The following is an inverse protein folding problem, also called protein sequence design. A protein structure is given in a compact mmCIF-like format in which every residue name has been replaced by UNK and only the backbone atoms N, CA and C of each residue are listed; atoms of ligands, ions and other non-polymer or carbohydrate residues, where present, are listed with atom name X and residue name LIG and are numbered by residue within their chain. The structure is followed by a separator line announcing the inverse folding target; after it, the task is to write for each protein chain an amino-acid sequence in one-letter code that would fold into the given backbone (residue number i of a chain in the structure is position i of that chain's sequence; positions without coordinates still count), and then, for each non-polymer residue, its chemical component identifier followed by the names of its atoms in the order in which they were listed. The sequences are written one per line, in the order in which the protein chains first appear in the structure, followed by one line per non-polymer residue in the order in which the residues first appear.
data_IF_993970033286
#
_entry.id   IF_993970033286
#
_cell.length_a   1.000
_cell.length_b   1.000
_cell.length_c   1.000
_cell.angle_alpha   90.00
_cell.angle_beta   90.00
_cell.angle_gamma   90.00
#
_symmetry.space_group_name_H-M   'P 1'
#
loop_
_entity.id
_entity.type
_entity.pdbx_description
1 polymer ?
#
# COMPACT_ATOMS: atom_id res chain seq x y z
N UNK A 1 11.74 -11.49 -1.05
CA UNK A 1 10.23 -10.93 -1.36
C UNK A 1 10.85 -9.97 -2.71
N UNK A 2 9.67 -10.09 -3.98
CA UNK A 2 10.24 -9.08 -5.02
C UNK A 2 8.69 -7.62 -4.87
N UNK A 3 9.35 -6.24 -4.54
CA UNK A 3 8.44 -5.73 -4.06
C UNK A 3 8.26 -4.50 -5.62
N UNK A 4 7.27 -4.15 -5.53
CA UNK A 4 6.76 -2.98 -6.71
C UNK A 4 5.98 -1.69 -6.35
N UNK A 5 5.64 -0.78 -6.79
CA UNK A 5 5.00 0.22 -6.41
C UNK A 5 4.82 1.60 -7.24
N UNK A 6 3.53 1.94 -7.61
CA UNK A 6 3.20 2.97 -8.46
C UNK A 6 2.80 4.28 -7.69
N UNK A 7 3.78 5.04 -6.94
CA UNK A 7 3.52 6.07 -6.38
C UNK A 7 4.55 7.32 -6.78
N UNK A 8 4.57 8.22 -6.47
CA UNK A 8 5.18 9.22 -6.75
C UNK A 8 6.53 9.24 -6.32
N UNK A 9 7.34 8.36 -5.64
CA UNK A 9 8.66 8.19 -4.41
C UNK A 9 8.66 6.64 -3.93
N UNK A 10 8.66 6.16 -5.47
CA UNK A 10 8.66 4.40 -5.18
C UNK A 10 9.93 3.95 -4.26
N UNK A 11 10.76 4.41 -4.44
CA UNK A 11 11.88 4.57 -3.30
C UNK A 11 12.16 4.46 -2.30
N UNK A 12 11.05 5.23 -1.65
CA UNK A 12 10.58 5.60 -0.18
C UNK A 12 9.87 4.29 0.31
N UNK A 13 9.03 3.20 -0.61
CA UNK A 13 8.48 1.97 -0.25
C UNK A 13 9.52 0.75 -0.31
N UNK A 14 10.43 0.97 -1.05
CA UNK A 14 11.23 -0.20 -1.42
C UNK A 14 12.30 0.22 0.00
N UNK A 15 12.91 1.51 0.43
CA UNK A 15 13.80 1.72 1.97
C UNK A 15 12.51 1.10 3.06
N UNK A 16 11.29 1.18 2.67
CA UNK A 16 10.66 1.35 3.97
C UNK A 16 10.30 -0.39 4.22
N UNK A 17 10.39 -1.21 3.07
CA UNK A 17 10.18 -2.64 3.05
C UNK A 17 11.57 -3.24 4.17
N UNK A 18 12.76 -2.47 3.18
CA UNK A 18 13.82 -2.85 3.72
C UNK A 18 14.20 -2.60 5.01
N UNK A 19 13.83 -1.33 5.60
CA UNK A 19 13.48 -0.88 7.17
C UNK A 19 12.69 -1.85 7.87
N UNK A 20 11.62 -2.84 7.37
CA UNK A 20 11.04 -3.14 8.20
C UNK A 20 11.67 -5.15 8.30
N UNK A 21 12.58 -4.88 7.59
CA UNK A 21 13.23 -6.15 7.82
C UNK A 21 13.13 -7.26 6.37
N UNK A 22 11.98 -6.98 5.64
CA UNK A 22 11.97 -7.33 4.93
C UNK A 22 13.40 -7.87 3.48
N UNK A 23 13.30 -8.83 3.68
CA UNK A 23 14.32 -9.91 2.63
C UNK A 23 14.14 -9.77 0.97
N UNK A 24 14.53 -8.56 0.55
CA UNK A 24 13.51 -8.19 -0.27
C UNK A 24 15.41 -8.49 -1.22
N UNK A 25 14.37 -9.39 -2.65
CA UNK A 25 15.45 -9.44 -3.59
C UNK A 25 15.75 -9.00 -4.57
N UNK A 26 14.22 -8.05 -5.12
CA UNK A 26 14.19 -7.00 -6.67
C UNK A 26 13.32 -6.35 -5.92
N UNK A 27 13.53 -5.19 -6.24
CA UNK A 27 12.17 -3.77 -6.55
C UNK A 27 12.26 -3.27 -7.81
N UNK A 28 10.84 -3.44 -8.29
CA UNK A 28 10.76 -2.58 -9.46
C UNK A 28 9.83 -1.41 -9.47
N UNK A 29 10.27 -0.30 -9.87
CA UNK A 29 9.52 1.13 -9.77
C UNK A 29 8.71 1.35 -10.72
N UNK A 30 7.07 2.03 -10.70
CA UNK A 30 6.61 2.45 -11.65
C UNK A 30 5.92 3.75 -11.56
N UNK A 31 5.63 4.51 -12.40
CA UNK A 31 5.42 5.51 -12.10
C UNK A 31 4.20 6.36 -10.95
N UNK A 32 3.98 7.16 -10.90
CA UNK A 32 2.52 7.57 -9.76
C UNK A 32 1.47 7.11 -10.48
N UNK A 33 0.01 6.31 -10.24
CA UNK A 33 -1.04 5.96 -10.89
C UNK A 33 -0.92 5.07 -12.06
N UNK A 34 0.60 4.73 -12.22
CA UNK A 34 0.40 3.20 -13.32
C UNK A 34 -0.48 2.22 -13.24
N UNK A 35 -0.57 2.11 -14.44
CA UNK A 35 -1.84 1.06 -14.71
C UNK A 35 -1.07 -0.43 -15.09
N UNK A 36 -1.27 -1.05 -13.79
CA UNK A 36 -0.76 -2.82 -13.64
C UNK A 36 -1.39 -3.76 -14.84
N UNK A 37 -0.38 -3.50 -16.13
CA UNK A 37 -1.32 -4.17 -16.47
C UNK A 37 -0.58 -5.64 -16.98
N UNK A 38 -1.68 -6.86 -17.06
CA UNK A 38 -1.47 -8.26 -16.77
C UNK A 38 -0.21 -8.80 -17.40
N UNK A 39 0.42 -8.01 -18.51
CA UNK A 39 1.71 -8.31 -19.02
C UNK A 39 3.13 -7.98 -18.04
N UNK A 40 2.99 -6.87 -17.63
CA UNK A 40 3.77 -6.37 -16.29
C UNK A 40 3.65 -7.23 -15.30
N UNK A 41 2.46 -7.77 -14.47
CA UNK A 41 2.09 -8.21 -13.21
C UNK A 41 3.06 -10.09 -13.89
N UNK A 42 2.80 -10.40 -14.79
CA UNK A 42 3.11 -11.94 -15.53
C UNK A 42 4.97 -11.77 -15.35
N UNK A 43 5.14 -10.58 -15.85
CA UNK A 43 7.12 -10.49 -16.09
C UNK A 43 7.36 -10.45 -14.68
N UNK A 44 6.51 -9.49 -13.61
CA UNK A 44 6.96 -9.18 -12.24
C UNK A 44 6.82 -11.40 -11.32
N UNK A 45 5.70 -11.62 -11.68
CA UNK A 45 5.82 -12.69 -11.21
C UNK A 45 6.54 -14.10 -11.73
N UNK A 46 7.19 -13.91 -12.93
CA UNK A 46 8.42 -14.89 -13.23
C UNK A 46 9.85 -14.61 -13.01
N UNK A 47 9.87 -13.48 -12.65
CA UNK A 47 10.99 -12.78 -12.01
C UNK A 47 11.01 -13.36 -10.14
N UNK A 48 10.06 -12.72 -9.54
CA UNK A 48 9.87 -13.74 -8.50
C UNK A 48 9.95 -15.14 -8.36
N UNK A 49 9.38 -15.74 -9.19
CA UNK A 49 9.76 -17.34 -9.35
C UNK A 49 11.48 -17.45 -9.44
N UNK A 50 12.16 -16.78 -10.32
CA UNK A 50 13.65 -17.05 -10.41
C UNK A 50 14.29 -16.59 -9.18
N UNK A 51 13.69 -16.11 -8.07
CA UNK A 51 14.35 -16.04 -6.85
C UNK A 51 13.80 -16.66 -5.74
N UNK A 52 12.60 -17.76 -5.88
CA UNK A 52 12.06 -17.63 -5.26
C UNK A 52 11.45 -17.17 -3.86
N UNK A 53 10.74 -15.92 -4.93
CA UNK A 53 10.42 -15.03 -4.09
C UNK A 53 8.88 -14.46 -4.11
N UNK A 54 8.21 -13.96 -3.60
CA UNK A 54 6.65 -13.94 -3.75
C UNK A 54 6.25 -11.78 -3.36
N UNK A 55 5.69 -11.96 -4.52
CA UNK A 55 5.26 -10.66 -5.05
C UNK A 55 4.58 -9.67 -3.78
N UNK A 56 5.35 -8.36 -3.32
CA UNK A 56 4.68 -7.62 -2.58
C UNK A 56 4.80 -6.27 -3.30
N UNK A 57 3.40 -5.19 -2.60
CA UNK A 57 3.21 -3.84 -3.19
C UNK A 57 2.29 -3.45 -1.77
N UNK A 58 1.78 -1.91 -1.79
CA UNK A 58 1.36 -1.07 -0.94
C UNK A 58 -0.37 -1.58 -1.35
N UNK A 59 -0.76 -1.15 -0.02
CA UNK A 59 -2.46 -1.05 0.12
C UNK A 59 -2.78 -0.66 -1.39
N UNK A 60 -2.79 0.63 -1.42
CA UNK A 60 -2.94 1.50 -2.57
C UNK A 60 -2.82 0.70 -3.80
N UNK A 61 -1.75 0.38 -4.22
CA UNK A 61 -1.69 -0.31 -5.68
C UNK A 61 -2.48 -1.39 -5.37
N UNK A 62 -2.28 -2.55 -4.26
CA UNK A 62 -3.25 -3.58 -4.75
C UNK A 62 -4.53 -3.99 -4.40
N UNK A 63 -5.07 -2.44 -4.26
CA UNK A 63 -6.55 -2.32 -4.16
C UNK A 63 -6.75 -1.88 -5.72
N UNK A 64 -5.85 -1.45 -6.80
CA UNK A 64 -6.45 -1.51 -8.11
C UNK A 64 -5.91 -2.39 -8.88
N UNK A 65 -5.22 -4.00 -8.39
CA UNK A 65 -4.65 -4.91 -8.89
C UNK A 65 -6.17 -5.94 -9.41
N UNK A 66 -6.21 -6.31 -10.72
CA UNK A 66 -7.53 -7.48 -10.90
C UNK A 66 -7.87 -8.36 -9.96
N UNK A 67 -8.73 -9.21 -9.57
CA UNK A 67 -9.09 -9.84 -8.74
C UNK A 67 -8.09 -11.55 -8.48
N UNK A 68 -8.01 -11.33 -9.81
CA UNK A 68 -7.02 -13.16 -9.99
C UNK A 68 -5.31 -12.46 -9.17
N UNK A 69 -4.73 -11.06 -9.41
CA UNK A 69 -3.88 -10.85 -9.14
C UNK A 69 -3.54 -10.50 -7.68
N UNK A 70 -4.75 -9.87 -6.98
CA UNK A 70 -4.69 -10.03 -5.52
C UNK A 70 -4.38 -11.08 -4.47
N UNK A 71 -4.98 -12.10 -5.10
CA UNK A 71 -4.70 -13.15 -4.69
C UNK A 71 -3.17 -13.85 -4.35
N UNK A 72 -2.58 -13.57 -5.30
CA UNK A 72 -1.08 -13.64 -5.61
C UNK A 72 0.03 -12.47 -5.27
N UNK A 73 -0.84 -11.57 -4.95
CA UNK A 73 0.40 -10.12 -4.38
C UNK A 73 0.00 -10.17 -2.84
N UNK A 74 1.07 -9.91 -1.89
CA UNK A 74 0.94 -9.47 -0.54
C UNK A 74 1.05 -7.76 -0.57
N UNK A 75 -0.44 -7.69 0.05
CA UNK A 75 -0.60 -6.79 0.72
C UNK A 75 0.29 -5.92 1.78
N UNK A 76 0.79 -4.99 1.56
CA UNK A 76 1.98 -4.20 2.90
C UNK A 76 1.35 -3.11 3.07
N UNK A 77 0.40 -2.98 4.31
CA UNK A 77 -0.47 -2.06 4.95
C UNK A 77 0.58 -1.17 5.66
N UNK A 78 0.06 0.18 5.90
CA UNK A 78 0.86 1.55 6.37
C UNK A 78 -0.52 2.12 7.55
N UNK A 79 0.52 2.25 8.17
CA UNK A 79 -0.20 2.95 9.47
C UNK A 79 0.34 4.09 9.84
N UNK A 80 -0.29 5.55 9.08
CA UNK A 80 -0.43 7.03 9.99
C UNK A 80 -0.83 6.58 11.83
N UNK A 81 0.63 7.67 12.27
CA UNK A 81 0.60 7.44 13.43
C UNK A 81 0.65 8.87 14.06
N UNK A 82 0.25 9.32 15.02
CA UNK A 82 0.67 11.04 15.44
C UNK A 82 1.59 10.66 17.23
N UNK A 83 2.13 11.47 17.51
CA UNK A 83 2.97 11.34 18.77
C UNK A 83 2.14 12.19 20.01
N UNK A 84 1.31 12.81 19.80
CA UNK A 84 0.22 13.11 19.99
C UNK A 84 -0.79 13.18 19.86
N UNK A 85 -1.81 11.83 19.97
CA UNK A 85 -3.08 11.75 18.93
C UNK A 85 -4.46 12.05 20.04
N UNK A 86 -3.95 12.06 21.10
CA UNK A 86 -5.47 12.91 21.92
C UNK A 86 -5.14 14.63 21.37
N UNK A 87 -4.34 14.92 21.29
CA UNK A 87 -3.95 16.96 20.92
C UNK A 87 -4.33 16.76 19.44
N UNK A 88 -4.55 15.84 18.90
CA UNK A 88 -4.80 16.14 17.03
C UNK A 88 -6.54 15.42 17.01
N UNK A 89 -6.37 14.71 18.25
CA UNK A 89 -8.07 14.49 18.19
C UNK A 89 -9.29 15.73 18.62
N UNK A 90 -8.33 15.92 19.81
CA UNK A 90 -8.91 17.23 20.13
C UNK A 90 -8.81 18.73 19.09
N UNK A 91 -8.09 18.90 18.43
CA UNK A 91 -7.82 19.88 17.62
C UNK A 91 -8.95 20.05 16.47
N UNK A 92 -8.75 18.50 15.59
CA UNK A 92 -9.79 18.23 14.69
C UNK A 92 -11.52 18.52 15.43
N UNK A 93 -11.77 17.58 16.50
CA UNK A 93 -13.16 17.68 17.17
C UNK A 93 -13.16 19.15 17.12
N UNK A 94 -12.59 19.78 17.65
CA UNK A 94 -12.85 21.29 17.64
C UNK A 94 -12.83 22.30 16.78
N UNK A 95 -12.75 22.17 15.37
CA UNK A 95 -12.33 22.73 14.50
C UNK A 95 -13.40 22.07 13.93
N UNK A 96 -14.14 20.92 13.56
CA UNK A 96 -15.69 20.23 12.86
C UNK A 96 -16.44 21.27 12.99
N UNK A 97 -17.33 21.94 12.12
CA UNK A 97 -19.00 21.88 12.26
C UNK A 97 -19.36 20.98 13.11
N UNK A 98 -20.34 21.42 13.80
CA UNK A 98 -21.22 20.20 14.53
C UNK A 98 -22.05 19.58 13.02
N UNK A 99 -21.52 18.39 13.47
CA UNK A 99 -22.47 17.27 12.53
C UNK A 99 -24.32 16.71 12.00
N UNK A 100 -24.53 17.54 11.19
CA UNK A 100 -25.40 17.50 10.58
C UNK A 100 -26.29 16.56 9.88
N UNK A 101 -25.41 15.29 10.35
CA UNK A 101 -25.93 13.82 9.70
C UNK A 101 -26.99 13.01 10.85
N UNK A 102 -27.67 12.58 10.14
CA UNK A 102 -28.75 11.42 11.31
C UNK A 102 -27.53 9.97 11.24
N UNK A 103 -27.05 9.71 12.54
CA UNK A 103 -26.19 8.08 12.79
C UNK A 103 -27.21 7.46 12.57
N UNK A 104 -26.72 6.34 11.35
CA UNK A 104 -27.61 5.51 11.02
C UNK A 104 -26.86 3.88 12.07
N UNK A 105 -27.66 3.86 13.10
CA UNK A 105 -27.47 3.09 14.10
C UNK A 105 -29.02 3.42 15.25
N UNK A 106 -29.42 4.57 15.68
CA UNK A 106 -30.23 4.01 16.67
C UNK A 106 -31.76 3.26 15.66
N UNK A 107 -32.11 2.20 16.08
CA UNK A 107 -33.25 1.56 15.70
C UNK A 107 -34.00 1.25 16.91
#
# INVERSE_FOLDING_TARGET
LLGFAGIAKPWKVERSLKAAGADLADFAPFPDHAEFRDEDLRFLAQRADQFGARLITTEKDWSRLPPEWRARVVSWPVKATFGEEAGFQKVLIGSLPPFRGKVAGEA
#
